data_IF_615294825912
#
_entry.id   IF_615294825912
#
_cell.length_a   1.000
_cell.length_b   1.000
_cell.length_c   1.000
_cell.angle_alpha   90.00
_cell.angle_beta   90.00
_cell.angle_gamma   90.00
#
_symmetry.space_group_name_H-M   'P 1'
#
loop_
_entity.id
_entity.type
_entity.pdbx_description
1 polymer ?
#
# COMPACT_ATOMS: atom_id res chain seq x y z
N UNK A 1 17.51 -9.00 18.27
CA UNK A 1 18.31 -9.45 17.40
C UNK A 1 18.19 -11.23 17.64
N UNK A 2 17.59 -11.85 16.59
CA UNK A 2 17.12 -13.08 16.79
C UNK A 2 18.35 -14.22 17.31
N UNK A 3 18.16 -15.15 18.46
CA UNK A 3 18.70 -16.10 19.19
C UNK A 3 19.50 -17.02 18.23
N UNK A 4 19.02 -17.37 17.07
CA UNK A 4 19.33 -18.18 16.56
C UNK A 4 21.05 -17.52 15.46
N UNK A 5 20.54 -16.45 14.83
CA UNK A 5 21.66 -15.86 14.17
C UNK A 5 22.89 -15.63 14.90
N UNK A 6 22.72 -15.42 15.86
CA UNK A 6 23.76 -15.66 17.33
C UNK A 6 24.53 -16.71 17.53
N UNK A 7 23.48 -17.74 17.52
CA UNK A 7 24.31 -19.30 17.31
C UNK A 7 25.03 -19.72 16.13
N UNK A 8 24.30 -19.95 15.26
CA UNK A 8 25.18 -19.65 14.13
C UNK A 8 26.56 -19.13 13.84
N UNK A 9 26.00 -17.69 14.07
CA UNK A 9 27.79 -17.19 14.13
C UNK A 9 28.90 -17.32 15.22
N UNK A 10 27.87 -18.28 16.52
CA UNK A 10 28.92 -18.35 17.91
C UNK A 10 29.67 -19.53 17.25
N UNK A 11 28.51 -20.85 17.05
CA UNK A 11 29.03 -22.31 16.45
C UNK A 11 29.87 -21.81 14.92
N UNK A 12 30.20 -21.26 13.88
CA UNK A 12 30.95 -21.20 12.92
C UNK A 12 32.05 -20.60 13.55
N UNK A 13 32.39 -19.22 14.72
CA UNK A 13 33.96 -18.96 14.96
C UNK A 13 34.24 -19.98 16.21
N UNK A 14 33.30 -20.70 16.80
CA UNK A 14 34.24 -21.73 17.41
C UNK A 14 34.88 -22.77 16.94
N UNK A 15 34.15 -23.63 15.81
CA UNK A 15 34.22 -24.07 14.61
C UNK A 15 35.86 -24.41 14.08
N UNK A 16 36.14 -22.99 13.70
CA UNK A 16 37.15 -22.49 13.20
C UNK A 16 38.21 -21.94 14.00
N UNK A 17 38.07 -21.89 15.21
CA UNK A 17 39.25 -21.23 16.28
C UNK A 17 39.15 -22.86 16.62
N UNK A 18 38.93 -23.68 17.10
CA UNK A 18 39.56 -25.04 16.88
C UNK A 18 39.99 -25.60 15.90
N UNK A 19 39.54 -25.39 14.88
CA UNK A 19 40.73 -25.89 13.24
C UNK A 19 41.93 -24.30 13.29
N UNK A 20 42.32 -23.60 14.13
CA UNK A 20 43.23 -22.84 14.42
C UNK A 20 43.29 -21.82 12.93
N UNK A 21 41.72 -21.90 12.62
CA UNK A 21 41.81 -20.70 11.24
C UNK A 21 41.73 -19.29 11.74
N UNK A 22 41.89 -18.17 10.72
CA UNK A 22 41.70 -17.00 11.03
C UNK A 22 40.22 -17.08 10.87
N UNK A 23 39.57 -16.43 11.88
CA UNK A 23 38.41 -15.23 11.87
C UNK A 23 37.65 -14.58 10.48
N UNK A 24 37.17 -15.59 9.26
CA UNK A 24 36.60 -14.53 8.80
C UNK A 24 35.80 -13.89 8.73
N UNK A 25 35.99 -12.40 7.79
CA UNK A 25 35.07 -11.27 8.10
C UNK A 25 34.52 -11.58 7.59
N UNK A 26 32.69 -11.12 7.71
CA UNK A 26 31.64 -10.93 7.14
C UNK A 26 31.81 -10.31 5.89
N UNK A 27 31.47 -10.55 4.58
CA UNK A 27 31.19 -9.11 3.60
C UNK A 27 30.02 -8.44 4.52
N UNK A 28 30.57 -6.80 3.95
CA UNK A 28 29.34 -5.89 4.47
C UNK A 28 27.90 -5.75 3.31
N UNK A 29 26.92 -6.31 3.99
CA UNK A 29 25.67 -6.38 3.36
C UNK A 29 25.42 -5.52 2.18
N UNK A 30 25.11 -5.43 1.33
CA UNK A 30 24.32 -4.65 0.08
C UNK A 30 23.17 -3.89 0.61
N UNK A 31 23.51 -2.49 0.31
CA UNK A 31 22.95 -0.89 0.75
C UNK A 31 21.21 -1.95 0.35
N UNK A 32 20.53 -2.08 0.93
CA UNK A 32 18.80 -2.18 0.29
C UNK A 32 18.65 -0.62 -0.33
N UNK A 33 17.82 -1.11 -1.72
CA UNK A 33 17.37 0.04 -2.33
C UNK A 33 15.97 0.17 -2.16
N UNK A 34 15.41 1.80 -2.21
CA UNK A 34 14.38 2.08 -2.00
C UNK A 34 13.19 1.77 -3.17
N UNK A 35 12.53 1.53 -3.02
CA UNK A 35 11.26 0.88 -4.23
C UNK A 35 10.57 1.72 -5.52
N UNK A 36 11.55 2.83 -5.17
CA UNK A 36 11.31 3.81 -6.17
C UNK A 36 10.77 4.05 -7.45
N UNK A 37 11.16 2.73 -8.48
CA UNK A 37 10.50 2.18 -9.72
C UNK A 37 9.02 1.96 -9.36
N UNK A 38 8.67 1.17 -8.14
CA UNK A 38 7.35 0.66 -7.86
C UNK A 38 6.45 1.91 -7.21
N UNK A 39 7.33 3.02 -6.39
CA UNK A 39 6.29 3.82 -6.22
C UNK A 39 5.90 4.73 -7.32
N UNK A 40 6.82 5.12 -8.29
CA UNK A 40 6.48 5.63 -9.71
C UNK A 40 5.74 5.10 -10.24
N UNK A 41 5.24 3.82 -10.47
CA UNK A 41 4.23 3.12 -11.47
C UNK A 41 2.92 3.28 -10.53
N UNK A 42 2.63 3.12 -9.02
CA UNK A 42 1.39 3.07 -8.60
C UNK A 42 1.51 5.01 -8.30
N UNK A 43 1.99 6.00 -8.30
CA UNK A 43 1.57 7.29 -8.79
C UNK A 43 0.98 7.72 -9.53
N UNK A 44 1.71 6.88 -10.83
CA UNK A 44 1.32 6.59 -12.38
C UNK A 44 -0.12 6.69 -12.64
N UNK A 45 -0.53 5.34 -12.30
CA UNK A 45 -1.77 4.80 -12.04
C UNK A 45 -2.58 5.73 -11.07
N UNK A 46 -2.31 5.86 -9.98
CA UNK A 46 -3.40 7.81 -9.05
C UNK A 46 -3.56 8.75 -9.89
N UNK A 47 -2.48 9.34 -10.50
CA UNK A 47 -2.65 10.14 -11.62
C UNK A 47 -3.76 9.97 -12.59
N UNK A 48 -3.72 9.11 -13.41
CA UNK A 48 -4.40 8.62 -14.53
C UNK A 48 -6.02 8.57 -13.53
N UNK A 49 -6.40 7.82 -12.73
CA UNK A 49 -7.53 8.25 -12.27
C UNK A 49 -8.14 9.22 -11.67
N UNK A 50 -7.05 9.90 -10.90
CA UNK A 50 -7.56 11.46 -10.91
C UNK A 50 -7.89 12.53 -12.44
N UNK A 51 -7.25 12.09 -13.51
CA UNK A 51 -7.38 12.21 -14.59
C UNK A 51 -9.49 12.16 -15.13
N UNK A 52 -8.80 10.73 -14.78
CA UNK A 52 -10.37 10.40 -15.50
C UNK A 52 -11.67 10.82 -14.81
N UNK A 53 -11.39 10.91 -13.24
CA UNK A 53 -12.07 11.29 -12.07
C UNK A 53 -12.47 13.16 -12.76
N UNK A 54 -11.64 13.65 -12.61
CA UNK A 54 -11.73 14.99 -13.05
C UNK A 54 -12.10 15.42 -14.40
N UNK A 55 -12.24 14.43 -15.60
CA UNK A 55 -13.06 14.53 -17.06
C UNK A 55 -14.19 14.70 -16.88
N UNK A 56 -14.62 13.32 -15.79
CA UNK A 56 -16.05 12.91 -15.69
C UNK A 56 -16.52 14.40 -14.27
N UNK A 57 -16.04 14.49 -13.75
CA UNK A 57 -17.03 16.00 -13.31
C UNK A 57 -16.82 17.21 -13.78
N UNK A 58 -16.10 17.19 -14.88
CA UNK A 58 -15.52 18.42 -15.86
C UNK A 58 -17.31 18.29 -16.42
N UNK A 59 -17.67 17.01 -17.04
CA UNK A 59 -18.44 16.53 -18.00
C UNK A 59 -19.47 16.52 -17.32
N UNK A 60 -19.55 16.01 -16.63
CA UNK A 60 -21.02 16.08 -16.06
C UNK A 60 -21.35 17.07 -14.83
N UNK A 61 -20.89 17.71 -13.58
CA UNK A 61 -21.12 18.45 -12.29
C UNK A 61 -20.84 19.60 -13.16
N UNK A 62 -19.67 20.43 -14.14
CA UNK A 62 -19.42 21.47 -14.13
C UNK A 62 -20.16 21.99 -15.49
N UNK A 63 -20.47 21.26 -16.28
CA UNK A 63 -21.85 21.90 -17.31
C UNK A 63 -22.92 22.08 -17.10
N UNK A 64 -23.13 21.44 -15.65
CA UNK A 64 -24.80 21.89 -15.33
C UNK A 64 -24.96 22.51 -13.75
N UNK A 65 -23.33 23.09 -13.50
CA UNK A 65 -23.39 24.08 -12.86
C UNK A 65 -24.53 25.25 -13.07
N UNK A 66 -24.12 25.90 -14.43
CA UNK A 66 -25.39 27.21 -14.37
C UNK A 66 -27.03 26.77 -14.18
N UNK A 67 -27.27 25.54 -14.34
CA UNK A 67 -28.72 24.94 -14.66
C UNK A 67 -28.76 24.73 -12.10
N UNK A 68 -27.49 24.46 -11.83
CA UNK A 68 -27.66 24.20 -10.41
C UNK A 68 -27.87 25.48 -10.07
N UNK A 69 -27.08 26.80 -10.21
CA UNK A 69 -26.83 28.09 -10.27
C UNK A 69 -28.29 28.76 -10.05
N UNK A 70 -29.15 28.17 -11.03
CA UNK A 70 -30.44 28.81 -11.65
C UNK A 70 -31.51 28.67 -10.31
N UNK A 71 -31.54 26.90 -10.41
CA UNK A 71 -32.46 26.45 -9.35
C UNK A 71 -31.69 26.54 -7.79
N UNK A 72 -30.55 27.45 -7.57
CA UNK A 72 -30.13 27.65 -6.41
C UNK A 72 -30.84 28.75 -6.28
N UNK A 73 -30.47 30.15 -6.97
CA UNK A 73 -30.97 31.50 -7.15
C UNK A 73 -32.66 31.73 -7.13
N UNK A 74 -33.50 31.06 -7.39
CA UNK A 74 -34.86 30.79 -7.13
C UNK A 74 -35.19 30.90 -5.85
N UNK A 75 -34.47 30.28 -5.19
CA UNK A 75 -34.40 30.28 -3.93
C UNK A 75 -35.02 30.93 -2.65
N UNK A 76 -34.85 32.38 -2.91
CA UNK A 76 -34.96 33.74 -2.45
C UNK A 76 -36.43 33.57 -1.77
N UNK A 77 -37.73 32.75 -2.77
CA UNK A 77 -38.54 32.71 -2.32
C UNK A 77 -38.94 31.26 -1.62
N UNK A 78 -39.50 31.25 -0.46
CA UNK A 78 -39.74 29.79 0.57
C UNK A 78 -40.23 29.27 -0.06
N UNK A 79 -39.98 27.92 -0.18
CA UNK A 79 -41.04 26.59 -0.19
C UNK A 79 -39.79 25.35 0.01
N UNK A 80 -41.02 24.66 1.21
CA UNK A 80 -40.04 23.48 1.04
C UNK A 80 -39.49 22.40 0.14
N UNK A 81 -40.95 22.63 -0.46
CA UNK A 81 -40.70 21.42 -1.93
C UNK A 81 -39.52 21.21 -2.46
N UNK A 82 -39.24 23.25 -2.98
CA UNK A 82 -37.98 23.14 -3.55
C UNK A 82 -36.34 22.63 -2.79
N UNK A 83 -36.51 22.68 -1.83
CA UNK A 83 -35.20 21.55 -0.85
C UNK A 83 -35.39 20.34 -1.40
N UNK A 84 -36.69 19.73 -1.22
CA UNK A 84 -36.22 18.39 -1.55
C UNK A 84 -36.05 18.15 -3.29
N UNK A 85 -36.69 18.91 -3.95
CA UNK A 85 -36.37 18.72 -5.67
C UNK A 85 -35.03 18.99 -5.73
N UNK A 86 -34.61 20.04 -5.10
CA UNK A 86 -32.96 20.86 -5.74
C UNK A 86 -31.89 19.50 -4.95
N UNK A 87 -31.69 18.67 -3.51
CA UNK A 87 -31.01 17.92 -3.42
C UNK A 87 -31.33 16.66 -4.20
N UNK A 88 -32.49 16.58 -4.39
CA UNK A 88 -32.87 15.17 -5.36
C UNK A 88 -32.23 15.12 -6.86
N UNK A 89 -32.33 16.13 -7.11
CA UNK A 89 -31.19 16.76 -8.38
C UNK A 89 -29.88 16.46 -8.44
N UNK A 90 -29.74 16.89 -7.21
CA UNK A 90 -27.92 16.75 -6.55
C UNK A 90 -27.80 15.56 -6.47
N UNK A 91 -28.25 14.60 -6.03
CA UNK A 91 -28.45 13.32 -5.18
C UNK A 91 -28.33 12.42 -6.71
N UNK A 92 -29.22 12.63 -7.67
CA UNK A 92 -29.22 12.17 -8.84
C UNK A 92 -27.99 12.32 -9.99
N UNK A 93 -27.46 13.68 -9.78
CA UNK A 93 -26.19 13.91 -10.71
C UNK A 93 -24.77 13.26 -9.84
N UNK A 94 -25.00 13.53 -8.73
CA UNK A 94 -23.59 12.32 -7.47
C UNK A 94 -24.02 10.94 -8.06
N UNK A 95 -25.38 10.28 -8.38
CA UNK A 95 -25.05 9.20 -8.45
C UNK A 95 -24.80 8.85 -9.32
N UNK A 96 -25.18 9.30 -10.23
CA UNK A 96 -24.35 9.19 -11.92
C UNK A 96 -22.86 9.10 -12.30
N UNK A 97 -22.41 10.40 -11.39
CA UNK A 97 -20.76 10.27 -11.26
C UNK A 97 -20.24 9.56 -11.05
N UNK A 98 -20.90 8.93 -9.77
CA UNK A 98 -20.17 7.82 -9.04
C UNK A 98 -20.68 6.42 -9.58
N UNK A 99 -21.76 6.56 -10.15
CA UNK A 99 -21.71 5.18 -10.68
C UNK A 99 -20.70 4.76 -12.52
N UNK A 100 -19.84 5.76 -13.13
CA UNK A 100 -18.93 6.22 -13.67
C UNK A 100 -17.59 6.23 -12.93
N UNK A 101 -17.22 6.23 -12.13
CA UNK A 101 -16.36 6.62 -11.53
C UNK A 101 -15.84 4.91 -11.07
N UNK A 102 -14.76 4.59 -11.19
CA UNK A 102 -14.13 3.33 -11.07
C UNK A 102 -14.05 2.77 -9.87
N UNK A 103 -15.10 1.31 -9.82
CA UNK A 103 -14.93 0.95 -8.55
C UNK A 103 -14.96 0.79 -7.33
N UNK A 104 -14.74 1.35 -6.12
CA UNK A 104 -13.64 0.92 -5.62
C UNK A 104 -13.19 -0.19 -5.14
N UNK A 105 -13.57 -1.49 -5.74
CA UNK A 105 -12.97 -2.74 -5.93
C UNK A 105 -11.46 -2.38 -7.09
N UNK A 106 -11.98 -1.76 -7.33
CA UNK A 106 -10.56 -1.99 -8.67
C UNK A 106 -9.69 -0.79 -7.84
N UNK A 107 -9.85 0.14 -7.13
CA UNK A 107 -8.84 0.53 -6.62
C UNK A 107 -8.06 0.42 -5.37
N UNK A 108 -9.17 -0.60 -5.20
CA UNK A 108 -8.51 -1.58 -3.96
C UNK A 108 -7.53 -2.58 -4.16
N UNK A 109 -8.04 -3.33 -5.63
CA UNK A 109 -7.62 -4.53 -5.99
C UNK A 109 -5.78 -3.66 -6.47
N UNK A 110 -5.71 -2.56 -6.96
CA UNK A 110 -4.73 -1.45 -7.60
C UNK A 110 -3.31 -1.56 -6.27
N UNK A 111 -4.38 -1.04 -5.35
CA UNK A 111 -3.42 -0.88 -4.37
C UNK A 111 -3.00 -1.68 -3.24
N UNK A 112 -3.92 -3.07 -3.47
CA UNK A 112 -3.15 -4.19 -2.88
C UNK A 112 -2.07 -4.72 -3.85
N UNK A 113 -2.31 -4.82 -5.17
CA UNK A 113 -1.19 -4.85 -6.12
C UNK A 113 0.37 -4.50 -5.70
N UNK A 114 -0.22 -2.92 -5.42
CA UNK A 114 0.98 -2.40 -5.44
C UNK A 114 2.05 -2.87 -3.96
N UNK A 115 1.55 -3.27 -2.90
CA UNK A 115 1.58 -3.88 -1.83
C UNK A 115 2.34 -5.12 -1.57
N UNK A 116 1.66 -5.77 -2.47
CA UNK A 116 2.12 -7.30 -2.84
C UNK A 116 3.64 -6.92 -3.49
N UNK A 117 3.90 -6.41 -4.51
CA UNK A 117 4.87 -5.99 -5.53
C UNK A 117 6.01 -5.38 -4.73
N UNK A 118 5.29 -4.10 -3.61
CA UNK A 118 6.58 -3.85 -2.29
C UNK A 118 7.22 -5.14 -1.31
N UNK A 119 6.20 -5.83 -1.44
CA UNK A 119 6.45 -6.58 0.03
C UNK A 119 7.60 -7.92 -1.04
N UNK A 120 7.09 -8.49 -2.00
CA UNK A 120 7.88 -9.26 -3.21
C UNK A 120 9.30 -8.44 -3.00
N UNK A 121 9.34 -7.33 -3.34
CA UNK A 121 10.38 -6.24 -3.45
C UNK A 121 11.69 -6.40 -2.17
N UNK A 122 10.92 -6.18 -1.23
CA UNK A 122 11.90 -6.44 0.07
C UNK A 122 12.13 -7.29 0.33
N UNK A 123 11.51 -8.64 0.54
CA UNK A 123 11.84 -10.05 0.63
C UNK A 123 13.01 -10.18 -0.16
N UNK A 124 12.77 -10.28 -1.52
CA UNK A 124 14.12 -10.31 -2.45
C UNK A 124 15.03 -9.57 -2.47
N UNK A 125 15.45 -8.47 -1.21
CA UNK A 125 16.77 -7.43 -1.06
C UNK A 125 17.04 -7.88 0.07
N UNK A 126 16.13 -8.39 0.82
CA UNK A 126 16.18 -9.44 2.19
C UNK A 126 17.02 -10.02 2.05
N UNK A 127 16.94 -11.03 0.97
CA UNK A 127 17.27 -12.45 0.56
C UNK A 127 18.52 -12.13 0.12
N UNK A 128 19.00 -11.29 -0.96
CA UNK A 128 20.07 -10.83 -1.35
C UNK A 128 21.03 -10.23 -0.18
N UNK A 129 20.67 -10.05 0.74
CA UNK A 129 22.09 -8.99 1.85
C UNK A 129 21.95 -10.10 2.64
N UNK A 130 21.05 -11.28 3.31
CA UNK A 130 21.48 -12.48 3.75
C UNK A 130 22.45 -13.47 3.06
N UNK A 131 22.15 -13.69 1.62
CA UNK A 131 23.01 -14.07 0.84
C UNK A 131 24.12 -13.90 0.59
N UNK A 132 24.44 -12.51 1.00
CA UNK A 132 25.47 -12.04 0.45
C UNK A 132 26.78 -11.42 1.67
N UNK A 133 26.49 -12.07 2.85
CA UNK A 133 26.71 -11.70 3.74
C UNK A 133 27.10 -13.00 4.90
N UNK A 134 26.16 -13.89 4.35
CA UNK A 134 26.42 -15.27 4.91
C UNK A 134 26.54 -16.63 3.95
N UNK A 135 26.74 -15.98 2.91
CA UNK A 135 26.50 -17.44 1.75
C UNK A 135 25.82 -17.97 1.79
N UNK A 136 24.72 -18.40 2.47
CA UNK A 136 23.40 -19.16 2.30
C UNK A 136 21.89 -18.79 2.31
N UNK A 137 21.01 -19.22 1.63
CA UNK A 137 19.44 -18.65 1.64
C UNK A 137 19.01 -19.32 3.52
N UNK A 138 18.71 -18.04 4.19
CA UNK A 138 18.19 -18.64 5.08
C UNK A 138 16.66 -18.98 4.78
N UNK A 139 15.93 -18.67 3.79
CA UNK A 139 14.56 -19.11 3.77
C UNK A 139 14.24 -20.63 3.22
N UNK A 140 15.40 -20.79 2.48
CA UNK A 140 15.22 -21.82 1.66
C UNK A 140 15.32 -23.49 2.82
N UNK A 141 15.96 -23.51 4.00
CA UNK A 141 16.57 -23.87 4.61
C UNK A 141 15.54 -24.81 6.16
N UNK A 142 14.61 -23.42 6.14
CA UNK A 142 13.97 -23.48 7.02
C UNK A 142 12.15 -22.67 7.09
N UNK A 143 11.31 -23.63 6.80
CA UNK A 143 10.16 -23.30 6.05
C UNK A 143 9.25 -22.46 7.24
N UNK A 144 9.84 -22.78 8.70
CA UNK A 144 9.19 -22.39 9.89
C UNK A 144 9.63 -20.77 10.15
N UNK A 145 10.64 -20.16 9.67
CA UNK A 145 11.07 -19.04 9.74
C UNK A 145 9.74 -18.14 8.62
N UNK A 146 9.54 -18.88 7.45
CA UNK A 146 8.86 -17.93 6.44
C UNK A 146 7.04 -17.94 7.01
N UNK A 147 6.93 -18.98 7.92
CA UNK A 147 5.83 -18.78 8.16
C UNK A 147 5.30 -17.99 9.67
N UNK A 148 6.26 -17.56 10.56
CA UNK A 148 7.13 -16.53 11.27
C UNK A 148 6.58 -15.76 10.67
N UNK A 149 6.90 -15.30 9.61
CA UNK A 149 6.91 -13.77 8.78
C UNK A 149 5.37 -13.68 8.27
N UNK A 150 4.95 -14.72 7.97
CA UNK A 150 3.86 -14.25 7.88
C UNK A 150 2.85 -13.90 8.86
N UNK A 151 3.12 -14.44 10.14
CA UNK A 151 2.44 -14.27 11.41
C UNK A 151 2.65 -12.99 11.82
N UNK A 152 4.10 -12.17 11.73
CA UNK A 152 4.40 -11.44 11.57
C UNK A 152 3.79 -10.16 10.92
N UNK A 153 3.03 -10.74 9.11
CA UNK A 153 2.89 -9.97 8.55
C UNK A 153 1.60 -9.61 9.14
N UNK A 154 0.92 -10.61 9.42
CA UNK A 154 -0.39 -10.66 9.78
C UNK A 154 -1.08 -9.94 10.96
N UNK A 155 0.19 -9.81 12.12
CA UNK A 155 -0.25 -9.00 13.58
C UNK A 155 -0.16 -7.20 12.92
N UNK A 156 1.06 -7.30 12.15
CA UNK A 156 0.84 -6.23 11.47
C UNK A 156 0.17 -5.39 10.78
N UNK A 157 -0.85 -5.74 10.08
CA UNK A 157 -1.96 -5.91 9.32
C UNK A 157 -3.22 -5.21 10.32
N UNK A 158 -3.39 -6.07 11.20
CA UNK A 158 -4.01 -5.90 12.15
C UNK A 158 -4.07 -4.62 13.08
N UNK A 159 -3.01 -4.48 13.39
CA UNK A 159 -2.61 -2.84 14.12
C UNK A 159 -2.44 -1.84 13.52
N UNK A 160 -2.22 -2.07 11.93
CA UNK A 160 -2.77 -0.85 11.34
C UNK A 160 -4.13 -0.57 11.03
N UNK A 161 -4.65 -1.96 10.97
CA UNK A 161 -6.53 -1.66 10.66
C UNK A 161 -6.83 -0.85 12.39
N UNK A 162 -6.46 -1.25 13.24
CA UNK A 162 -6.54 -1.35 14.25
C UNK A 162 -6.52 0.59 14.40
N UNK A 163 -5.02 1.41 14.21
CA UNK A 163 -4.87 2.46 14.18
C UNK A 163 -5.83 3.06 13.18
N UNK A 164 -6.50 2.91 12.17
CA UNK A 164 -7.47 3.19 11.54
C UNK A 164 -8.53 3.86 11.50
N UNK A 165 -9.02 2.34 12.34
CA UNK A 165 -10.02 2.61 13.37
C UNK A 165 -9.84 3.48 14.17
N UNK A 166 -9.36 3.59 15.06
CA UNK A 166 -8.94 4.35 16.38
C UNK A 166 -9.04 5.93 16.09
N UNK A 167 -8.67 6.35 14.75
CA UNK A 167 -8.35 7.34 14.88
C UNK A 167 -8.98 8.26 13.78
N UNK A 168 -9.47 7.00 12.57
CA UNK A 168 -11.02 7.89 11.67
C UNK A 168 -12.32 7.78 12.17
N UNK A 169 -12.70 6.85 13.33
CA UNK A 169 -13.94 6.82 14.03
C UNK A 169 -14.56 7.97 15.04
#
# INVERSE_FOLDING_TARGET
MSSIVRQIVESDVMVRELMGQRRRRFRKPKKQRHPDALIRSYRAELVEVLEQTKKLVDAHLVVRLPELQRLAGSRVDESRDDIDTFSQVLSRIFKFVRGLLPQPAEARRSAEQAAQQTARFNITQVRSQFRGVLGIDVFFNEPRLQATLEDFAEENAKLIESISTQFLD
#
